data_IF_315047218845
#
_entry.id   IF_315047218845
#
_cell.length_a   1.000
_cell.length_b   1.000
_cell.length_c   1.000
_cell.angle_alpha   90.00
_cell.angle_beta   90.00
_cell.angle_gamma   90.00
#
_symmetry.space_group_name_H-M   'P 1'
#
loop_
_entity.id
_entity.type
_entity.pdbx_description
1 polymer ?
#
# COMPACT_ATOMS: atom_id res chain seq x y z
N UNK A 1 18.35 -16.96 40.50
CA UNK A 1 18.18 -17.99 39.89
C UNK A 1 17.47 -18.18 39.35
N UNK A 2 17.51 -18.80 38.40
CA UNK A 2 16.45 -19.55 37.11
C UNK A 2 15.76 -20.82 37.61
N UNK A 3 14.76 -20.50 38.73
CA UNK A 3 14.17 -21.58 39.18
C UNK A 3 13.40 -23.18 37.73
N UNK A 4 13.42 -23.89 38.50
CA UNK A 4 12.73 -24.77 37.50
C UNK A 4 11.22 -24.66 37.23
N UNK A 5 10.76 -23.77 38.10
CA UNK A 5 9.64 -23.09 38.64
C UNK A 5 9.41 -21.91 36.78
N UNK A 6 10.66 -20.94 36.59
CA UNK A 6 10.58 -20.35 36.15
C UNK A 6 10.99 -20.80 34.71
N UNK A 7 11.61 -21.68 34.51
CA UNK A 7 12.05 -22.13 33.13
C UNK A 7 10.57 -22.93 32.50
N UNK A 8 9.70 -23.94 33.24
CA UNK A 8 8.13 -24.29 33.00
C UNK A 8 7.19 -22.90 32.36
N UNK A 9 7.25 -22.08 33.06
CA UNK A 9 6.66 -20.92 32.88
C UNK A 9 6.89 -20.01 31.81
N UNK A 10 8.24 -19.84 31.66
CA UNK A 10 8.40 -19.74 29.90
C UNK A 10 8.48 -20.66 29.18
N UNK A 11 8.40 -22.25 28.90
CA UNK A 11 8.32 -22.90 28.22
C UNK A 11 6.25 -23.03 27.82
N UNK A 12 5.82 -22.94 28.75
CA UNK A 12 4.07 -22.38 28.56
C UNK A 12 3.93 -21.14 27.88
N UNK A 13 4.58 -19.91 28.15
CA UNK A 13 4.24 -18.99 27.04
C UNK A 13 4.76 -19.13 26.19
N UNK A 14 6.03 -19.80 25.70
CA UNK A 14 6.36 -19.86 23.93
C UNK A 14 5.14 -20.89 23.76
N UNK A 15 4.97 -21.99 23.88
CA UNK A 15 3.99 -22.69 23.49
C UNK A 15 2.35 -22.22 23.09
N UNK A 16 1.97 -21.28 23.72
CA UNK A 16 1.10 -20.48 23.68
C UNK A 16 0.95 -19.42 22.91
N UNK A 17 1.88 -19.04 22.91
CA UNK A 17 2.27 -17.98 21.62
C UNK A 17 2.75 -18.31 20.26
N UNK A 18 3.24 -20.07 20.22
CA UNK A 18 2.95 -20.75 19.02
C UNK A 18 1.86 -20.89 18.70
N UNK A 19 0.81 -21.44 19.68
CA UNK A 19 -0.90 -21.34 18.94
C UNK A 19 -1.26 -20.42 18.76
N UNK A 20 -1.03 -19.21 19.15
CA UNK A 20 -1.31 -18.12 18.66
C UNK A 20 -1.37 -17.85 17.05
N UNK A 21 0.09 -17.09 17.27
CA UNK A 21 0.35 -17.00 15.96
C UNK A 21 0.20 -18.23 14.67
N UNK A 22 0.40 -19.14 15.34
CA UNK A 22 -0.47 -20.32 14.61
C UNK A 22 -1.74 -20.46 13.53
N UNK A 23 -2.62 -19.83 14.64
CA UNK A 23 -4.15 -19.20 14.25
C UNK A 23 -4.02 -18.11 13.63
N UNK A 24 -3.33 -17.09 14.15
CA UNK A 24 -3.05 -15.93 13.14
C UNK A 24 -2.89 -15.97 11.27
N UNK A 25 -1.60 -16.99 11.36
CA UNK A 25 -1.42 -17.41 10.35
C UNK A 25 -2.47 -18.14 9.33
N UNK A 26 -2.99 -18.87 9.98
CA UNK A 26 -4.27 -19.36 9.19
C UNK A 26 -5.72 -18.46 8.93
N UNK A 27 -5.45 -17.59 9.69
CA UNK A 27 -7.22 -16.49 9.53
C UNK A 27 -5.93 -15.18 8.51
N UNK A 28 -4.88 -15.18 8.73
CA UNK A 28 -4.44 -14.22 7.91
C UNK A 28 -4.10 -14.99 5.91
N UNK A 29 -4.06 -16.83 5.73
CA UNK A 29 -4.03 -16.90 4.57
C UNK A 29 -5.78 -17.14 4.36
N UNK A 30 -6.58 -17.05 4.87
CA UNK A 30 -8.07 -17.31 4.49
C UNK A 30 -8.49 -16.08 4.10
N UNK A 31 -7.89 -14.68 4.77
CA UNK A 31 -8.34 -13.57 4.29
C UNK A 31 -7.12 -13.02 2.65
N UNK A 32 -6.02 -13.40 2.71
CA UNK A 32 -5.48 -13.45 1.08
C UNK A 32 -6.62 -14.29 0.10
N UNK A 33 -6.59 -15.78 0.43
CA UNK A 33 -7.34 -15.88 -0.33
C UNK A 33 -8.94 -14.84 -1.05
N UNK A 34 -9.50 -14.93 0.10
CA UNK A 34 -10.56 -14.07 -0.14
C UNK A 34 -10.42 -12.36 -0.90
N UNK A 35 -9.48 -11.78 -0.70
CA UNK A 35 -8.72 -10.83 -1.40
C UNK A 35 -8.83 -11.25 -2.89
N UNK A 36 -7.97 -12.42 -2.91
CA UNK A 36 -6.94 -13.11 -4.43
C UNK A 36 -8.37 -13.33 -4.80
N UNK A 37 -9.69 -14.01 -4.62
CA UNK A 37 -11.07 -13.93 -5.38
C UNK A 37 -11.73 -13.04 -5.82
N UNK A 38 -11.67 -11.56 -4.63
CA UNK A 38 -11.95 -10.81 -4.97
C UNK A 38 -11.70 -9.95 -6.48
N UNK A 39 -10.25 -9.99 -6.49
CA UNK A 39 -9.67 -9.12 -7.01
C UNK A 39 -9.86 -10.22 -8.84
N UNK A 40 -9.93 -11.57 -8.61
CA UNK A 40 -9.90 -12.46 -10.11
C UNK A 40 -11.71 -11.66 -10.43
N UNK A 41 -12.75 -12.14 -9.72
CA UNK A 41 -13.51 -11.01 -10.00
C UNK A 41 -14.01 -10.22 -10.36
N UNK A 42 -13.19 -9.42 -9.87
CA UNK A 42 -13.31 -8.06 -10.93
C UNK A 42 -12.48 -7.78 -12.18
N UNK A 43 -11.64 -8.52 -12.30
CA UNK A 43 -11.07 -8.99 -13.58
C UNK A 43 -11.64 -8.90 -14.79
N UNK A 44 -12.87 -9.00 -15.27
CA UNK A 44 -13.78 -9.10 -16.36
C UNK A 44 -14.14 -7.43 -16.48
N UNK A 45 -14.37 -6.95 -15.61
CA UNK A 45 -15.18 -5.47 -15.46
C UNK A 45 -13.61 -4.51 -15.47
N UNK A 46 -12.42 -5.04 -15.11
CA UNK A 46 -11.63 -3.98 -15.28
C UNK A 46 -10.89 -3.93 -16.96
N UNK A 47 -11.16 -4.89 -17.46
CA UNK A 47 -10.43 -5.62 -18.89
C UNK A 47 -11.43 -4.59 -19.93
N UNK A 48 -12.91 -4.64 -19.74
CA UNK A 48 -13.91 -4.06 -20.24
C UNK A 48 -13.45 -2.74 -19.97
N UNK A 49 -13.64 -1.94 -19.17
CA UNK A 49 -12.92 -0.68 -18.43
C UNK A 49 -12.11 -0.33 -19.33
N UNK A 50 -11.22 -0.74 -19.66
CA UNK A 50 -10.05 -0.69 -20.21
C UNK A 50 -9.87 -0.60 -21.69
N UNK A 51 -10.62 -1.51 -22.09
CA UNK A 51 -11.05 -1.81 -23.79
C UNK A 51 -12.06 -0.32 -24.22
N UNK A 52 -12.94 -0.02 -23.37
CA UNK A 52 -13.62 0.98 -23.41
C UNK A 52 -13.32 2.42 -23.25
N UNK A 53 -12.18 2.67 -22.54
CA UNK A 53 -11.43 4.07 -22.44
C UNK A 53 -10.32 3.95 -23.67
N UNK A 54 -9.90 2.97 -23.68
CA UNK A 54 -9.11 3.22 -24.47
C UNK A 54 -9.98 3.47 -26.27
N UNK A 55 -11.18 2.75 -26.47
CA UNK A 55 -11.96 3.19 -27.21
C UNK A 55 -12.29 4.37 -27.83
N UNK A 56 -12.46 5.28 -26.73
CA UNK A 56 -13.02 6.44 -26.40
C UNK A 56 -12.28 7.07 -26.69
N UNK A 57 -10.46 6.88 -26.08
CA UNK A 57 -9.78 7.45 -26.18
C UNK A 57 -9.04 7.67 -27.73
N UNK A 58 -9.09 6.79 -28.74
CA UNK A 58 -9.27 6.84 -29.61
C UNK A 58 -10.12 7.54 -30.67
N UNK A 59 -11.48 7.27 -30.36
CA UNK A 59 -12.35 8.02 -31.32
C UNK A 59 -12.14 9.58 -31.21
N UNK A 60 -11.72 9.91 -29.72
CA UNK A 60 -11.55 11.55 -29.95
C UNK A 60 -10.13 12.23 -30.47
N UNK A 61 -9.40 11.20 -30.59
CA UNK A 61 -8.14 11.34 -31.58
C UNK A 61 -8.35 11.75 -32.73
N UNK A 62 -9.18 10.86 -33.67
CA UNK A 62 -9.94 10.77 -34.78
C UNK A 62 -10.70 11.74 -35.27
N UNK A 63 -11.64 12.65 -34.17
CA UNK A 63 -12.61 13.88 -33.87
C UNK A 63 -11.56 15.22 -33.99
N UNK A 64 -10.35 14.65 -33.94
CA UNK A 64 -9.29 16.09 -33.66
C UNK A 64 -10.11 16.61 -32.36
N UNK A 65 -10.63 16.04 -31.60
CA UNK A 65 -11.33 16.62 -30.26
C UNK A 65 -9.91 16.96 -28.71
N UNK A 66 -9.82 17.79 -28.54
CA UNK A 66 -8.51 18.08 -27.60
C UNK A 66 -8.41 17.07 -26.67
N UNK A 67 -6.81 16.47 -26.37
CA UNK A 67 -6.83 15.60 -25.01
C UNK A 67 -7.52 16.11 -23.97
N UNK A 68 -8.29 15.20 -22.75
CA UNK A 68 -8.70 15.91 -21.82
C UNK A 68 -7.66 15.70 -20.53
N UNK A 69 -7.69 17.16 -19.45
CA UNK A 69 -6.61 17.04 -19.40
C UNK A 69 -5.87 16.10 -18.38
N UNK A 70 -6.89 15.14 -18.07
CA UNK A 70 -6.09 13.79 -17.24
C UNK A 70 -5.07 13.25 -18.56
N UNK A 71 -5.00 13.14 -19.62
CA UNK A 71 -4.14 12.18 -20.70
C UNK A 71 -3.60 13.59 -21.15
N UNK A 72 -3.31 14.71 -20.70
CA UNK A 72 -2.31 15.84 -21.64
C UNK A 72 -0.58 15.18 -20.73
N UNK A 73 -0.34 14.71 -21.28
CA UNK A 73 1.68 14.55 -20.47
C UNK A 73 1.88 16.25 -20.40
N UNK A 74 2.66 16.21 -19.54
CA UNK A 74 3.28 17.94 -18.92
C UNK A 74 4.73 17.76 -18.00
N UNK A 75 5.30 18.63 -18.47
CA UNK A 75 6.26 19.04 -17.36
C UNK A 75 5.83 18.69 -15.75
N UNK A 76 6.57 17.49 -14.74
CA UNK A 76 5.77 17.61 -13.68
C UNK A 76 5.95 18.78 -12.43
N UNK A 77 5.55 19.85 -12.46
CA UNK A 77 6.37 20.52 -11.43
C UNK A 77 5.80 20.17 -9.34
N UNK A 78 4.55 19.71 -9.38
CA UNK A 78 4.31 19.31 -8.63
C UNK A 78 3.47 17.86 -8.33
N UNK A 79 3.89 16.73 -7.35
CA UNK A 79 3.55 15.17 -7.72
C UNK A 79 3.32 15.23 -6.09
N UNK A 80 2.19 14.41 -5.94
CA UNK A 80 1.86 13.59 -4.81
C UNK A 80 2.09 11.65 -4.89
N UNK A 81 2.88 12.01 -3.68
CA UNK A 81 2.64 10.33 -3.13
C UNK A 81 1.27 9.96 -2.50
N UNK A 82 0.55 8.95 -3.31
CA UNK A 82 -0.47 8.28 -2.60
C UNK A 82 0.43 6.80 -2.16
N UNK A 83 0.50 6.95 -0.43
CA UNK A 83 0.95 6.09 0.19
C UNK A 83 0.28 4.71 0.71
N UNK A 84 0.10 4.32 -0.34
CA UNK A 84 -0.93 2.97 0.18
C UNK A 84 -0.04 1.61 1.50
N UNK A 85 -0.65 1.96 2.67
CA UNK A 85 0.53 1.28 3.93
C UNK A 85 -0.97 0.17 4.18
N UNK A 86 -0.93 -0.73 5.37
CA UNK A 86 -1.57 -1.94 5.75
C UNK A 86 -2.12 -0.77 7.08
N UNK A 87 -3.30 -1.28 7.79
CA UNK A 87 -3.78 -0.27 8.90
C UNK A 87 -3.19 -1.42 10.16
N UNK A 88 -2.79 -2.53 10.04
CA UNK A 88 -2.22 -3.44 11.16
C UNK A 88 -0.48 -3.53 11.36
N UNK A 89 -0.09 -4.24 12.38
CA UNK A 89 0.90 -4.52 12.47
C UNK A 89 1.45 -5.78 12.16
N UNK A 90 2.36 -6.47 12.34
CA UNK A 90 2.54 -8.02 12.11
C UNK A 90 2.69 -8.82 11.23
N UNK A 91 3.11 -7.40 10.24
CA UNK A 91 2.87 -8.24 8.82
C UNK A 91 4.69 -8.24 8.02
N UNK A 92 5.46 -9.00 8.68
CA UNK A 92 6.38 -8.32 8.46
C UNK A 92 7.07 -7.51 7.80
N UNK A 93 7.84 -7.26 6.77
CA UNK A 93 8.56 -6.23 6.46
C UNK A 93 7.99 -5.21 5.43
N UNK A 94 6.24 -5.58 5.23
CA UNK A 94 5.48 -5.09 4.20
C UNK A 94 5.77 -3.68 4.50
N UNK A 95 5.32 -3.03 5.55
CA UNK A 95 4.76 -1.41 5.81
C UNK A 95 6.24 -0.78 5.85
N UNK A 96 7.42 -1.24 6.03
CA UNK A 96 9.05 -0.57 6.09
C UNK A 96 9.06 -0.92 5.11
N UNK A 97 8.84 -1.51 3.66
CA UNK A 97 9.71 -1.68 2.42
C UNK A 97 8.92 -0.47 1.98
N UNK A 98 7.43 -0.70 2.02
CA UNK A 98 6.93 0.70 1.53
C UNK A 98 7.28 2.15 1.72
N UNK A 99 7.34 2.46 3.26
CA UNK A 99 7.64 3.43 3.20
C UNK A 99 8.77 4.17 3.51
N UNK A 100 9.69 2.93 2.98
CA UNK A 100 11.49 3.37 2.52
C UNK A 100 11.71 3.56 1.13
N UNK A 101 10.70 2.83 0.54
CA UNK A 101 10.60 3.35 -0.79
C UNK A 101 10.07 4.66 -1.09
N UNK A 102 9.48 5.09 -0.12
CA UNK A 102 8.21 6.76 -0.74
C UNK A 102 9.62 7.26 0.17
N UNK A 103 10.32 7.46 0.78
CA UNK A 103 11.44 8.20 1.69
C UNK A 103 12.70 8.14 0.52
N UNK A 104 13.13 6.60 -0.10
CA UNK A 104 14.14 6.89 -0.99
C UNK A 104 13.18 7.77 -1.97
N UNK A 105 12.89 7.95 -2.49
CA UNK A 105 12.02 8.72 -4.20
C UNK A 105 12.16 9.88 -3.38
N UNK A 106 11.94 10.33 -2.36
CA UNK A 106 11.67 11.64 -1.72
C UNK A 106 13.33 12.16 -1.68
N UNK A 107 14.25 11.30 -1.33
CA UNK A 107 15.94 11.67 -1.38
C UNK A 107 16.12 11.71 -2.82
N UNK A 108 16.04 10.65 -3.54
CA UNK A 108 16.61 10.68 -4.94
C UNK A 108 16.08 11.62 -5.55
N UNK A 109 14.67 11.71 -5.88
CA UNK A 109 14.43 12.72 -6.93
C UNK A 109 13.08 13.75 -6.25
N UNK A 110 13.18 14.02 -5.07
CA UNK A 110 12.24 15.16 -5.01
C UNK A 110 13.04 16.43 -5.07
N UNK A 111 14.79 16.49 -5.23
CA UNK A 111 14.78 18.27 -5.96
C UNK A 111 14.57 18.56 -7.12
N UNK A 112 14.05 17.65 -7.91
CA UNK A 112 13.58 17.66 -9.26
C UNK A 112 12.52 18.12 -9.38
N UNK A 113 11.23 18.29 -8.24
CA UNK A 113 10.27 18.77 -8.18
C UNK A 113 9.81 20.38 -6.98
N UNK A 114 9.11 21.14 -8.10
CA UNK A 114 8.92 21.95 -6.48
C UNK A 114 8.49 21.64 -5.33
N UNK A 115 7.21 20.78 -5.52
CA UNK A 115 6.59 20.88 -4.20
C UNK A 115 6.20 19.08 -4.55
N UNK A 116 6.24 18.05 -3.45
CA UNK A 116 5.89 16.94 -2.65
C UNK A 116 4.71 16.60 -1.81
N UNK A 117 3.41 16.12 -2.08
CA UNK A 117 2.32 16.30 -1.36
C UNK A 117 2.38 14.78 -0.87
N UNK A 118 1.63 14.41 0.25
CA UNK A 118 1.12 13.01 0.53
C UNK A 118 -0.24 12.87 0.57
N UNK A 119 -0.35 11.82 0.04
CA UNK A 119 -1.86 10.84 0.59
C UNK A 119 -1.96 9.77 1.13
N UNK A 120 -2.25 9.58 2.38
CA UNK A 120 -1.58 8.28 3.17
C UNK A 120 -3.00 7.28 3.03
N UNK A 121 -3.26 6.01 2.30
CA UNK A 121 -4.11 5.12 2.73
C UNK A 121 -3.67 4.12 3.64
N UNK A 122 -4.19 3.97 4.56
CA UNK A 122 -3.94 2.84 5.94
C UNK A 122 -3.18 4.11 7.12
N UNK A 123 -3.40 2.95 8.65
CA UNK A 123 -2.96 3.80 9.40
C UNK A 123 -1.82 3.80 9.53
N UNK A 124 -0.91 3.04 9.15
CA UNK A 124 0.67 2.50 9.28
C UNK A 124 1.41 4.02 8.24
N UNK A 125 0.69 4.30 7.46
CA UNK A 125 1.38 5.07 6.91
C UNK A 125 0.84 6.81 7.48
N UNK A 126 -0.55 6.96 7.51
CA UNK A 126 -1.08 8.06 8.66
C UNK A 126 0.01 8.28 9.89
N UNK A 127 0.14 7.48 10.95
CA UNK A 127 1.35 7.28 11.93
C UNK A 127 2.98 8.06 11.62
N UNK A 128 3.25 7.12 10.19
CA UNK A 128 4.40 7.39 10.20
C UNK A 128 4.07 9.19 9.33
N UNK A 129 3.22 9.70 8.28
CA UNK A 129 3.45 11.16 8.20
C UNK A 129 3.23 11.93 9.28
N UNK A 130 2.36 11.49 10.34
CA UNK A 130 2.34 12.39 11.63
C UNK A 130 3.58 12.45 12.24
N UNK A 131 4.29 11.35 12.80
CA UNK A 131 5.69 11.48 13.43
C UNK A 131 6.46 12.47 12.62
N UNK A 132 6.25 12.53 11.39
CA UNK A 132 7.36 13.38 10.34
C UNK A 132 7.22 14.62 10.57
N UNK A 133 6.04 15.13 10.64
CA UNK A 133 5.67 16.39 10.27
C UNK A 133 4.81 16.54 9.03
N UNK A 134 4.65 15.27 8.04
CA UNK A 134 4.30 15.62 7.30
C UNK A 134 3.13 15.49 7.09
N UNK A 135 2.76 16.79 6.04
CA UNK A 135 1.14 17.42 6.27
C UNK A 135 0.39 16.27 4.98
N UNK A 136 -0.48 15.28 5.46
CA UNK A 136 -0.78 13.87 4.69
C UNK A 136 -2.45 14.38 4.28
N UNK A 137 -3.17 14.35 3.49
CA UNK A 137 -4.72 14.27 3.06
C UNK A 137 -4.87 12.95 3.34
#
# INVERSE_FOLDING_TARGET
MASLRSIRGRIKAVRNMQKITKALKLVSAAKLRRAQDAVVRTRPYAQLLDELLGSIARARAEAEIAPHPLMQVRDPKRIEIVLLTSDRGLCGGFNANIIRRAQRFVVEEGPKYEAIQFSTIGRRGRDFAKKRGIASR
#
